data_IF_743069402201
#
_entry.id   IF_743069402201
#
_cell.length_a   1.000
_cell.length_b   1.000
_cell.length_c   1.000
_cell.angle_alpha   90.00
_cell.angle_beta   90.00
_cell.angle_gamma   90.00
#
_symmetry.space_group_name_H-M   'P 1'
#
loop_
_entity.id
_entity.type
_entity.pdbx_description
1 polymer ?
#
# COMPACT_ATOMS: atom_id res chain seq x y z
N UNK A 1 18.93 5.35 -13.47
CA UNK A 1 17.58 6.82 -13.49
C UNK A 1 16.85 6.16 -14.79
N UNK A 2 15.46 6.26 -14.37
CA UNK A 2 14.21 6.18 -15.31
C UNK A 2 14.45 6.19 -16.52
N UNK A 3 15.48 7.21 -16.76
CA UNK A 3 15.43 7.82 -18.11
C UNK A 3 16.38 7.51 -18.77
N UNK A 4 17.44 6.29 -18.31
CA UNK A 4 18.46 5.59 -18.80
C UNK A 4 17.77 4.62 -18.76
N UNK A 5 17.06 4.25 -18.07
CA UNK A 5 16.09 2.58 -18.64
C UNK A 5 14.95 2.77 -19.45
N UNK A 6 14.77 3.76 -19.44
CA UNK A 6 13.60 3.92 -20.87
C UNK A 6 14.15 4.22 -21.92
N UNK A 7 15.23 5.10 -21.69
CA UNK A 7 16.08 4.84 -23.38
C UNK A 7 16.82 3.48 -23.65
N UNK A 8 16.67 2.77 -22.58
CA UNK A 8 17.89 1.63 -22.43
C UNK A 8 16.71 0.53 -23.26
N UNK A 9 15.13 0.68 -23.09
CA UNK A 9 14.07 -0.57 -23.39
C UNK A 9 14.14 -0.06 -25.18
N UNK A 10 13.52 1.27 -24.69
CA UNK A 10 13.52 2.08 -26.53
C UNK A 10 14.34 1.37 -27.30
N UNK A 11 16.12 1.36 -27.40
CA UNK A 11 17.03 1.04 -27.42
C UNK A 11 17.36 -0.92 -28.03
N UNK A 12 16.32 -1.63 -26.86
CA UNK A 12 16.19 -2.39 -26.59
C UNK A 12 15.20 -3.46 -27.56
N UNK A 13 14.07 -2.51 -27.94
CA UNK A 13 12.87 -2.99 -28.40
C UNK A 13 12.94 -2.75 -29.84
N UNK A 14 13.56 -1.58 -30.24
CA UNK A 14 13.73 -0.49 -31.67
C UNK A 14 15.09 0.02 -31.02
N UNK A 15 14.38 1.64 -32.03
CA UNK A 15 15.10 2.55 -31.24
C UNK A 15 16.70 2.59 -32.10
N UNK A 16 16.77 1.40 -33.19
CA UNK A 16 18.30 1.10 -33.56
C UNK A 16 18.45 1.85 -35.14
N UNK A 17 19.46 2.45 -35.17
CA UNK A 17 19.12 3.43 -36.78
C UNK A 17 20.81 3.53 -37.18
N UNK A 18 21.00 3.54 -37.99
CA UNK A 18 22.47 4.85 -38.61
C UNK A 18 22.07 6.16 -37.97
N UNK A 19 23.08 6.89 -37.18
CA UNK A 19 23.09 8.67 -36.83
C UNK A 19 22.38 8.35 -35.65
N UNK A 20 22.00 9.51 -35.16
CA UNK A 20 21.58 9.81 -34.14
C UNK A 20 19.64 9.49 -33.95
N UNK A 21 19.88 8.62 -32.81
CA UNK A 21 18.60 7.58 -32.58
C UNK A 21 16.98 8.13 -31.90
N UNK A 22 17.69 9.21 -30.92
CA UNK A 22 16.89 9.45 -29.89
C UNK A 22 17.56 10.73 -29.02
N UNK A 23 16.87 12.14 -30.40
CA UNK A 23 17.44 13.58 -29.91
C UNK A 23 16.15 13.92 -29.52
N UNK A 24 15.61 15.06 -28.91
CA UNK A 24 14.66 15.88 -28.78
C UNK A 24 13.90 16.28 -30.19
N UNK A 25 14.37 16.09 -31.19
CA UNK A 25 13.39 16.81 -31.97
C UNK A 25 12.59 15.42 -32.84
N UNK A 26 13.69 13.96 -33.06
CA UNK A 26 12.99 13.06 -32.79
C UNK A 26 11.76 12.58 -31.63
N UNK A 27 12.01 12.88 -30.47
CA UNK A 27 11.28 12.76 -29.35
C UNK A 27 9.97 13.61 -29.70
N UNK A 28 9.87 14.89 -29.84
CA UNK A 28 9.09 16.19 -30.44
C UNK A 28 8.15 15.47 -31.32
N UNK A 29 9.04 15.01 -32.39
CA UNK A 29 8.01 14.55 -33.66
C UNK A 29 7.24 13.02 -33.63
N UNK A 30 7.55 12.24 -32.57
CA UNK A 30 7.16 11.40 -31.98
C UNK A 30 5.27 11.52 -31.03
N UNK A 31 5.61 12.54 -29.92
CA UNK A 31 4.94 13.02 -29.31
C UNK A 31 3.87 13.86 -30.04
N UNK A 32 3.98 14.42 -30.91
CA UNK A 32 3.46 15.13 -32.17
C UNK A 32 2.60 14.18 -32.40
N UNK A 33 3.05 12.96 -33.07
CA UNK A 33 2.57 12.07 -33.96
C UNK A 33 1.59 11.51 -33.19
N UNK A 34 1.28 11.05 -31.71
CA UNK A 34 0.53 10.49 -30.94
C UNK A 34 -0.40 11.04 -30.47
N UNK A 35 -0.07 12.33 -29.76
CA UNK A 35 -1.33 13.46 -29.53
C UNK A 35 -2.07 14.10 -30.65
N UNK A 36 -1.55 14.06 -31.96
CA UNK A 36 -2.17 14.85 -32.90
C UNK A 36 -2.31 14.17 -33.91
N UNK A 37 -1.99 13.32 -34.30
CA UNK A 37 -2.09 12.79 -35.80
C UNK A 37 -0.99 13.06 -36.56
N UNK A 38 0.20 14.33 -36.12
CA UNK A 38 0.77 15.12 -36.94
C UNK A 38 2.27 14.81 -37.04
N UNK A 39 2.91 14.49 -38.18
CA UNK A 39 4.43 14.04 -38.49
C UNK A 39 4.24 14.31 -39.77
N UNK A 40 5.39 14.99 -39.86
CA UNK A 40 5.54 15.66 -41.41
C UNK A 40 6.42 14.62 -41.91
N UNK A 41 6.13 14.14 -43.53
CA UNK A 41 6.37 12.97 -44.57
C UNK A 41 7.71 12.30 -43.86
N UNK A 42 8.65 13.06 -43.55
CA UNK A 42 9.93 13.04 -43.33
C UNK A 42 10.43 12.46 -42.11
N UNK A 43 9.55 12.89 -41.07
CA UNK A 43 9.66 12.76 -39.79
C UNK A 43 8.71 11.26 -39.19
N UNK A 44 7.86 11.14 -39.70
CA UNK A 44 7.23 9.60 -39.98
C UNK A 44 7.93 8.70 -40.16
N UNK A 45 8.59 8.72 -41.17
CA UNK A 45 9.55 8.02 -42.14
C UNK A 45 10.73 7.41 -41.29
N UNK A 46 10.99 8.70 -40.39
CA UNK A 46 12.58 8.91 -39.24
C UNK A 46 11.83 7.92 -38.25
N UNK A 47 10.55 7.85 -37.67
CA UNK A 47 10.01 7.23 -36.61
C UNK A 47 9.80 5.56 -36.85
N UNK A 48 9.16 5.50 -38.40
CA UNK A 48 9.34 4.14 -38.68
C UNK A 48 10.70 3.50 -38.86
N UNK A 49 11.58 4.16 -39.56
CA UNK A 49 12.45 3.37 -39.65
C UNK A 49 13.76 3.23 -38.52
N UNK A 50 13.38 4.08 -37.47
CA UNK A 50 14.21 3.76 -36.05
C UNK A 50 13.11 2.85 -35.49
N UNK A 51 11.72 2.01 -36.27
CA UNK A 51 10.84 1.22 -35.14
C UNK A 51 10.15 1.68 -34.29
N UNK A 52 10.01 3.15 -33.92
CA UNK A 52 8.94 3.70 -32.88
C UNK A 52 7.67 3.57 -33.46
N UNK A 53 7.13 3.64 -34.91
CA UNK A 53 5.74 3.46 -35.40
C UNK A 53 5.90 2.52 -36.33
N UNK A 54 4.94 1.97 -36.71
CA UNK A 54 4.97 0.50 -37.52
C UNK A 54 4.45 1.47 -38.92
N UNK A 55 4.50 0.52 -39.66
CA UNK A 55 4.41 0.62 -41.17
C UNK A 55 2.90 0.44 -41.59
N UNK A 56 1.42 0.84 -40.26
CA UNK A 56 0.07 1.40 -40.00
C UNK A 56 0.39 2.14 -39.56
N UNK A 57 1.13 2.66 -38.83
CA UNK A 57 1.28 3.99 -38.45
C UNK A 57 1.05 3.42 -36.78
N UNK A 58 0.80 2.16 -36.09
CA UNK A 58 0.46 2.19 -35.06
C UNK A 58 1.76 2.09 -34.25
N UNK A 59 1.39 2.86 -33.03
CA UNK A 59 2.62 3.56 -31.83
C UNK A 59 3.10 1.76 -31.30
N UNK A 60 4.61 1.65 -31.58
CA UNK A 60 5.38 0.04 -30.87
C UNK A 60 5.88 0.26 -30.31
N UNK A 61 6.57 -0.51 -29.35
CA UNK A 61 7.05 -0.78 -27.85
C UNK A 61 8.09 0.08 -27.47
N UNK A 62 8.70 0.62 -28.50
CA UNK A 62 10.09 1.12 -28.67
C UNK A 62 9.87 3.06 -28.64
N UNK A 63 8.68 3.36 -29.28
CA UNK A 63 7.87 3.93 -29.04
C UNK A 63 7.32 4.56 -28.09
N UNK A 64 7.08 4.07 -27.14
CA UNK A 64 6.30 3.76 -26.01
C UNK A 64 7.44 4.15 -24.90
N UNK A 65 8.33 3.41 -25.14
CA UNK A 65 9.30 3.96 -24.27
C UNK A 65 10.00 5.13 -24.58
N UNK A 66 10.30 5.41 -25.76
CA UNK A 66 10.81 6.55 -26.46
C UNK A 66 9.86 8.08 -25.99
N UNK A 67 8.65 7.86 -25.57
CA UNK A 67 7.87 8.77 -25.04
C UNK A 67 7.97 9.04 -23.48
N UNK A 68 8.23 7.78 -23.12
CA UNK A 68 8.15 8.01 -21.70
C UNK A 68 9.82 8.42 -20.96
N UNK A 69 11.00 8.06 -22.13
CA UNK A 69 12.05 8.77 -21.77
C UNK A 69 11.90 10.53 -22.23
N UNK A 70 11.04 11.08 -23.08
CA UNK A 70 11.03 12.59 -23.56
C UNK A 70 9.90 12.73 -22.14
N UNK A 71 8.98 12.13 -21.36
CA UNK A 71 8.19 12.43 -20.84
C UNK A 71 9.43 12.58 -19.27
N UNK A 72 10.01 11.81 -18.97
CA UNK A 72 10.75 11.66 -17.84
C UNK A 72 12.15 12.82 -18.46
N UNK A 73 12.47 13.26 -19.17
CA UNK A 73 13.12 14.88 -19.52
C UNK A 73 12.62 15.56 -19.80
N UNK A 74 11.18 16.16 -19.85
CA UNK A 74 10.51 17.07 -19.80
C UNK A 74 10.09 17.51 -18.38
N UNK A 75 9.52 16.27 -17.88
CA UNK A 75 8.40 16.56 -16.21
C UNK A 75 9.45 16.71 -15.09
N UNK A 76 10.87 16.90 -15.41
CA UNK A 76 11.50 17.08 -14.37
C UNK A 76 11.44 16.38 -13.63
N UNK A 77 12.11 16.24 -12.29
CA UNK A 77 12.58 15.88 -10.87
C UNK A 77 10.91 15.14 -10.49
N UNK A 78 10.78 13.67 -10.19
CA UNK A 78 9.84 13.85 -9.46
C UNK A 78 10.27 13.96 -7.95
N UNK A 79 9.50 14.50 -7.30
CA UNK A 79 9.76 15.11 -5.80
C UNK A 79 9.46 13.76 -4.79
N UNK A 80 8.15 12.98 -5.03
CA UNK A 80 7.89 12.08 -4.20
C UNK A 80 8.13 10.76 -4.58
N UNK A 81 8.59 9.87 -4.09
CA UNK A 81 8.52 8.19 -3.80
C UNK A 81 7.78 7.47 -3.48
N UNK A 82 7.14 7.07 -4.11
CA UNK A 82 5.68 6.16 -3.54
C UNK A 82 6.37 4.76 -2.95
N UNK A 83 5.68 4.08 -2.09
CA UNK A 83 6.49 2.76 -1.40
C UNK A 83 5.13 1.97 -1.32
N UNK A 84 5.47 0.44 -0.57
CA UNK A 84 4.41 -0.42 -1.07
C UNK A 84 4.98 -1.64 0.45
N UNK A 85 4.20 -1.67 1.36
CA UNK A 85 4.79 -2.71 2.94
C UNK A 85 4.00 -4.04 2.59
N UNK A 86 4.27 -5.04 2.91
CA UNK A 86 3.70 -6.07 3.13
C UNK A 86 4.24 -7.08 3.97
N UNK A 87 3.40 -7.95 4.98
CA UNK A 87 3.74 -8.82 5.92
C UNK A 87 3.56 -10.01 5.20
N UNK A 88 4.24 -11.10 5.49
CA UNK A 88 4.34 -12.39 5.15
C UNK A 88 3.07 -13.15 5.77
N UNK A 89 2.40 -12.49 7.06
CA UNK A 89 0.99 -12.63 7.75
C UNK A 89 -0.06 -12.32 7.07
N UNK A 90 -0.31 -10.72 6.48
CA UNK A 90 -1.23 -10.35 5.82
C UNK A 90 -1.44 -10.97 3.83
N UNK A 91 -0.27 -11.65 3.70
CA UNK A 91 -0.18 -12.33 2.58
C UNK A 91 -1.18 -13.91 2.33
N UNK A 92 -0.70 -14.43 4.19
CA UNK A 92 -1.50 -15.56 4.10
C UNK A 92 -3.39 -14.99 4.57
N UNK A 93 -3.82 -14.38 4.82
CA UNK A 93 -5.02 -13.46 5.03
C UNK A 93 -5.68 -13.78 3.58
N UNK A 94 -4.67 -12.71 2.72
CA UNK A 94 -5.74 -12.86 1.58
C UNK A 94 -5.40 -14.27 1.37
N UNK A 95 -4.73 -14.99 0.98
CA UNK A 95 -5.09 -16.24 0.87
C UNK A 95 -6.40 -17.17 1.50
N UNK A 96 -6.12 -17.20 2.68
CA UNK A 96 -7.19 -17.44 3.24
C UNK A 96 -8.84 -17.26 3.06
N UNK A 97 -9.00 -15.24 2.45
CA UNK A 97 -10.04 -15.05 2.17
C UNK A 97 -10.31 -15.79 0.38
N UNK A 98 -9.19 -15.80 -0.21
CA UNK A 98 -9.56 -16.66 -1.73
C UNK A 98 -10.29 -18.02 -1.17
N UNK A 99 -9.67 -18.61 -0.66
CA UNK A 99 -9.64 -20.26 -0.08
C UNK A 99 -10.97 -20.21 0.12
N UNK A 100 -11.89 -18.96 0.83
CA UNK A 100 -13.07 -19.27 1.50
C UNK A 100 -13.86 -18.79 -0.04
N UNK A 101 -13.88 -17.79 -0.89
CA UNK A 101 -14.23 -17.39 -1.65
C UNK A 101 -14.45 -18.96 -2.32
N UNK A 102 -13.32 -19.01 -2.96
CA UNK A 102 -13.89 -20.68 -3.77
C UNK A 102 -14.73 -21.53 -3.59
N UNK A 103 -14.53 -21.91 -2.28
CA UNK A 103 -15.11 -22.60 -1.26
C UNK A 103 -17.01 -22.71 -1.27
N UNK A 104 -16.82 -21.19 -1.43
CA UNK A 104 -18.41 -20.51 -1.05
C UNK A 104 -18.95 -21.11 -2.63
N UNK A 105 -18.09 -20.87 -3.74
CA UNK A 105 -18.62 -20.64 -5.32
C UNK A 105 -18.82 -22.99 -5.04
N UNK A 106 -18.48 -23.44 -4.98
CA UNK A 106 -18.43 -24.28 -4.85
C UNK A 106 -18.95 -25.59 -4.20
N UNK A 107 -18.93 -25.13 -3.18
CA UNK A 107 -19.50 -26.42 -2.28
C UNK A 107 -20.32 -26.10 -0.88
N UNK A 108 -20.63 -24.45 -0.61
CA UNK A 108 -20.58 -24.58 0.63
C UNK A 108 -21.01 -22.42 0.77
N UNK A 109 -22.58 -22.30 0.31
CA UNK A 109 -22.60 -20.34 -0.19
C UNK A 109 -22.73 -20.02 1.51
N UNK A 110 -22.55 -20.48 2.60
CA UNK A 110 -22.35 -20.09 4.22
C UNK A 110 -21.16 -20.15 3.98
N UNK A 111 -20.19 -20.03 3.71
CA UNK A 111 -18.53 -20.41 4.20
C UNK A 111 -18.34 -18.97 3.53
N UNK A 112 -18.66 -18.02 3.15
CA UNK A 112 -18.17 -17.14 2.92
C UNK A 112 -16.96 -15.99 3.73
N UNK A 113 -15.96 -15.70 3.50
CA UNK A 113 -14.82 -14.43 4.64
C UNK A 113 -15.68 -13.68 5.13
N UNK A 114 -16.19 -13.95 6.25
CA UNK A 114 -16.45 -13.27 7.33
C UNK A 114 -15.65 -13.47 8.45
N UNK A 115 -15.33 -12.24 9.04
CA UNK A 115 -14.78 -12.34 10.63
C UNK A 115 -14.12 -13.48 11.14
N UNK A 116 -15.30 -14.35 11.77
CA UNK A 116 -15.08 -15.30 12.03
C UNK A 116 -14.98 -16.72 11.44
N UNK A 117 -15.00 -16.78 10.38
CA UNK A 117 -14.85 -18.21 9.51
C UNK A 117 -13.31 -17.75 8.84
N UNK A 118 -12.81 -16.69 8.38
CA UNK A 118 -11.79 -16.58 8.49
C UNK A 118 -10.75 -16.46 9.84
N UNK A 119 -11.23 -16.24 11.12
CA UNK A 119 -10.40 -16.13 12.29
C UNK A 119 -9.84 -17.96 12.75
N UNK A 120 -11.31 -18.86 12.06
CA UNK A 120 -11.44 -20.28 12.48
C UNK A 120 -10.21 -20.68 11.43
N UNK A 121 -10.29 -20.37 10.27
CA UNK A 121 -9.38 -20.19 9.25
C UNK A 121 -7.97 -20.49 9.50
N UNK A 122 -7.84 -19.01 10.20
CA UNK A 122 -6.37 -18.82 10.66
C UNK A 122 -5.94 -19.59 11.52
N UNK A 123 -6.85 -19.75 12.80
CA UNK A 123 -6.20 -20.84 13.85
C UNK A 123 -6.14 -21.72 13.66
N UNK A 124 -7.01 -22.88 12.42
CA UNK A 124 -6.52 -24.33 12.28
C UNK A 124 -4.98 -23.90 11.32
N UNK A 125 -4.83 -23.61 10.49
CA UNK A 125 -3.61 -22.57 9.68
C UNK A 125 -2.31 -22.80 10.85
N UNK A 126 -2.58 -22.05 11.59
CA UNK A 126 -1.25 -21.46 12.21
C UNK A 126 -0.89 -22.64 13.18
N UNK A 127 -2.44 -22.98 14.07
CA UNK A 127 -2.11 -24.41 14.65
C UNK A 127 -1.17 -25.39 14.04
N UNK A 128 -1.50 -26.00 12.72
CA UNK A 128 -1.12 -26.51 11.78
C UNK A 128 0.48 -25.84 11.41
N UNK A 129 1.00 -25.39 11.31
CA UNK A 129 2.45 -24.45 10.93
C UNK A 129 3.07 -24.81 12.39
N UNK A 130 2.65 -24.18 13.53
CA UNK A 130 3.53 -24.55 14.94
C UNK A 130 3.60 -25.87 15.21
N UNK A 131 2.25 -26.29 14.74
CA UNK A 131 3.19 -27.98 14.83
C UNK A 131 4.18 -28.39 14.52
N UNK A 132 3.93 -28.43 13.21
CA UNK A 132 4.84 -28.66 11.83
C UNK A 132 6.35 -28.32 12.30
N UNK A 133 6.47 -26.93 12.64
CA UNK A 133 7.18 -26.14 13.50
C UNK A 133 8.03 -26.40 14.49
N UNK A 134 7.17 -27.22 15.45
CA UNK A 134 7.50 -27.97 16.93
C UNK A 134 8.59 -29.34 16.06
N UNK A 135 7.81 -30.38 15.39
CA UNK A 135 7.91 -31.58 15.20
C UNK A 135 9.39 -31.39 14.23
N UNK A 136 10.01 -30.29 13.51
CA UNK A 136 10.79 -30.10 12.59
C UNK A 136 12.03 -30.06 13.46
N UNK A 137 12.02 -28.93 14.78
CA UNK A 137 13.17 -28.28 15.67
C UNK A 137 13.26 -29.07 16.74
N UNK A 138 11.86 -30.32 17.14
CA UNK A 138 11.72 -31.10 18.50
C UNK A 138 12.60 -30.02 19.77
N UNK A 139 13.83 -30.71 20.07
CA UNK A 139 14.80 -30.67 21.47
C UNK A 139 15.57 -29.32 20.58
N UNK A 140 15.73 -28.58 19.92
CA UNK A 140 16.37 -27.31 19.22
C UNK A 140 15.79 -25.89 18.94
N UNK A 141 14.55 -26.13 19.77
CA UNK A 141 13.82 -24.67 19.79
C UNK A 141 14.45 -23.76 19.74
N UNK A 142 15.94 -23.53 20.58
CA UNK A 142 16.67 -22.48 21.10
C UNK A 142 17.80 -22.07 19.81
N UNK A 143 17.54 -22.73 18.75
CA UNK A 143 18.10 -22.46 17.19
C UNK A 143 17.10 -21.42 16.91
N UNK A 144 16.08 -21.36 17.21
CA UNK A 144 14.96 -20.54 16.81
C UNK A 144 14.91 -18.81 16.92
N UNK A 145 14.59 -17.93 15.82
CA UNK A 145 14.46 -16.64 16.45
C UNK A 145 13.55 -16.56 17.88
N UNK A 146 13.76 -15.34 18.66
CA UNK A 146 13.40 -15.62 20.14
C UNK A 146 11.82 -15.21 20.03
N UNK A 147 11.10 -14.87 18.83
CA UNK A 147 9.70 -14.34 18.59
C UNK A 147 8.92 -15.75 18.31
N UNK A 148 9.37 -16.46 17.48
CA UNK A 148 8.86 -17.94 17.28
C UNK A 148 8.73 -18.87 17.93
N UNK A 149 10.28 -18.59 19.19
CA UNK A 149 10.39 -19.46 19.64
C UNK A 149 9.72 -19.43 20.86
N UNK A 150 9.14 -17.95 21.33
CA UNK A 150 8.28 -17.68 21.96
C UNK A 150 6.56 -18.13 22.18
N UNK A 151 6.36 -18.11 20.66
CA UNK A 151 5.20 -18.50 19.85
C UNK A 151 4.85 -19.51 20.29
N UNK A 152 5.95 -20.45 19.95
CA UNK A 152 5.91 -21.87 19.52
C UNK A 152 6.07 -22.61 21.07
N UNK A 153 7.12 -22.20 21.97
CA UNK A 153 6.82 -22.75 23.41
C UNK A 153 4.98 -22.15 23.69
N UNK A 154 4.60 -20.64 23.80
CA UNK A 154 2.96 -20.91 24.24
C UNK A 154 1.84 -21.77 23.24
N UNK A 155 2.51 -22.26 22.49
CA UNK A 155 1.56 -22.82 21.45
C UNK A 155 1.63 -24.66 22.04
N UNK A 156 2.59 -24.82 22.10
CA UNK A 156 2.88 -26.31 23.26
C UNK A 156 2.24 -26.64 24.31
N UNK A 157 2.06 -25.13 24.98
CA UNK A 157 1.38 -24.92 26.53
C UNK A 157 -0.14 -24.72 26.53
N UNK A 158 -0.77 -24.66 25.28
CA UNK A 158 -2.02 -24.12 24.80
C UNK A 158 -2.95 -24.62 25.16
N UNK A 159 -4.14 -24.92 26.12
CA UNK A 159 -5.33 -25.48 26.20
C UNK A 159 -6.34 -24.72 25.13
N UNK A 160 -6.22 -24.01 24.69
CA UNK A 160 -6.70 -23.39 24.25
C UNK A 160 -6.49 -22.53 22.55
N UNK A 161 -6.55 -23.19 21.23
CA UNK A 161 -6.16 -22.63 20.28
C UNK A 161 -6.63 -21.28 19.94
N UNK A 162 -7.73 -20.61 20.23
CA UNK A 162 -8.10 -19.46 19.80
C UNK A 162 -7.61 -18.46 20.62
N UNK A 163 -7.44 -19.01 21.66
CA UNK A 163 -6.93 -17.34 23.50
C UNK A 163 -5.31 -17.61 22.33
N UNK A 164 -4.58 -18.57 22.10
CA UNK A 164 -3.40 -18.79 21.98
C UNK A 164 -3.44 -17.90 20.74
N UNK A 165 -4.46 -17.70 19.46
CA UNK A 165 -4.05 -17.21 18.18
C UNK A 165 -4.51 -16.06 18.45
N UNK A 166 -5.32 -15.59 19.09
CA UNK A 166 -5.68 -14.33 19.13
C UNK A 166 -4.57 -13.04 20.28
N UNK A 167 -3.68 -14.09 21.26
CA UNK A 167 -2.51 -13.02 22.13
C UNK A 167 -1.52 -13.25 21.73
N UNK A 168 -1.01 -13.41 20.17
CA UNK A 168 -0.07 -13.92 19.58
C UNK A 168 -0.20 -13.26 18.02
N UNK A 169 -1.62 -12.99 17.68
CA UNK A 169 -1.80 -12.26 16.25
C UNK A 169 -3.19 -11.88 16.05
N UNK A 170 -2.99 -10.37 15.25
CA UNK A 170 -4.47 -9.74 15.56
C UNK A 170 -5.02 -9.61 14.08
N UNK A 171 -5.87 -10.50 13.82
CA UNK A 171 -6.50 -10.58 12.55
C UNK A 171 -7.42 -9.02 12.09
N UNK A 172 -7.79 -8.19 13.34
CA UNK A 172 -8.10 -7.11 12.78
C UNK A 172 -7.64 -6.12 12.12
N UNK A 173 -6.36 -6.46 13.06
CA UNK A 173 -5.13 -5.12 12.23
C UNK A 173 -4.70 -5.88 11.30
N UNK A 174 -4.53 -7.09 10.79
CA UNK A 174 -4.11 -7.27 9.21
C UNK A 174 -5.42 -6.59 8.14
N UNK A 175 -6.66 -7.32 8.74
CA UNK A 175 -7.60 -6.42 7.70
C UNK A 175 -7.71 -5.28 7.58
N UNK A 176 -7.74 -4.52 8.34
CA UNK A 176 -7.50 -2.97 8.35
C UNK A 176 -6.47 -2.63 7.39
N UNK A 177 -5.29 -3.35 7.57
CA UNK A 177 -3.63 -2.55 7.37
C UNK A 177 -4.40 -3.16 5.48
N UNK A 178 -4.88 -4.37 5.50
CA UNK A 178 -4.62 -4.89 4.08
C UNK A 178 -5.56 -4.08 2.87
N UNK A 179 -7.24 -3.64 3.89
CA UNK A 179 -8.02 -2.55 3.03
C UNK A 179 -7.24 -1.54 3.08
N UNK A 180 -6.48 -0.86 3.86
CA UNK A 180 -5.69 0.62 3.83
C UNK A 180 -4.32 0.71 2.31
N UNK A 181 -4.65 -0.66 2.17
CA UNK A 181 -3.28 -0.82 0.77
C UNK A 181 -4.32 -1.09 -0.32
N UNK A 182 -5.59 -1.10 -0.06
CA UNK A 182 -6.69 -1.83 -1.33
C UNK A 182 -6.32 -3.16 -1.89
N UNK A 183 -6.09 -3.80 -0.80
CA UNK A 183 -6.22 -5.25 -1.58
C UNK A 183 -7.03 -5.92 -0.96
N UNK A 184 -8.10 -5.18 0.18
CA UNK A 184 -9.20 -6.15 0.24
C UNK A 184 -10.37 -4.50 0.24
N UNK A 185 -11.63 -5.26 0.43
CA UNK A 185 -12.97 -4.03 0.55
C UNK A 185 -13.37 -4.66 1.46
N UNK A 186 -13.88 -4.43 2.62
CA UNK A 186 -15.15 -4.25 3.50
C UNK A 186 -16.29 -4.43 2.81
N UNK A 187 -17.16 -5.28 2.77
CA UNK A 187 -18.58 -5.31 1.86
C UNK A 187 -19.68 -6.03 2.90
N UNK A 188 -21.04 -6.07 2.45
CA UNK A 188 -22.06 -6.65 3.10
C UNK A 188 -22.34 -7.66 2.18
N UNK A 189 -22.75 -9.46 2.69
CA UNK A 189 -23.43 -10.00 2.01
C UNK A 189 -24.96 -10.19 2.11
N UNK A 190 -25.68 -11.27 0.92
CA UNK A 190 -27.03 -11.22 0.96
C UNK A 190 -27.73 -11.21 1.97
N UNK A 191 -27.11 -11.41 3.34
CA UNK A 191 -27.57 -11.92 4.26
C UNK A 191 -27.50 -10.26 5.59
N UNK A 192 -26.52 -9.36 4.89
CA UNK A 192 -26.49 -8.53 5.38
C UNK A 192 -25.24 -8.17 6.78
N UNK A 193 -24.57 -9.57 6.29
CA UNK A 193 -23.35 -9.82 7.01
C UNK A 193 -21.69 -9.12 6.34
N UNK A 194 -20.86 -8.61 7.34
CA UNK A 194 -19.52 -8.56 7.20
C UNK A 194 -18.92 -9.82 6.45
N UNK A 195 -18.08 -9.11 5.27
CA UNK A 195 -17.58 -10.06 4.59
C UNK A 195 -16.56 -9.13 3.81
N UNK A 196 -15.31 -9.61 3.31
CA UNK A 196 -14.14 -9.45 2.67
C UNK A 196 -14.29 -9.75 1.24
N UNK A 197 -13.65 -8.72 0.27
CA UNK A 197 -13.19 -9.16 -0.95
C UNK A 197 -12.07 -8.74 -1.18
N UNK A 198 -11.43 -9.64 -1.97
CA UNK A 198 -9.92 -9.22 -2.99
C UNK A 198 -10.68 -8.14 -3.86
N UNK A 199 -9.30 -6.98 -3.85
CA UNK A 199 -9.56 -6.10 -5.26
C UNK A 199 -9.12 -6.83 -6.03
N UNK A 200 -8.99 -5.99 -7.51
CA UNK A 200 -8.00 -6.35 -8.80
C UNK A 200 -6.61 -6.59 -7.97
N UNK A 201 -5.88 -5.12 -7.24
CA UNK A 201 -4.92 -5.20 -6.70
C UNK A 201 -4.37 -6.19 -5.87
N UNK A 202 -5.59 -6.92 -4.82
CA UNK A 202 -5.05 -7.90 -3.95
C UNK A 202 -5.40 -9.52 -4.57
N UNK A 203 -5.85 -9.99 -6.16
CA UNK A 203 -5.57 -10.78 -6.42
C UNK A 203 -4.05 -10.80 -7.01
N UNK A 204 -3.41 -9.54 -7.57
CA UNK A 204 -2.44 -9.55 -8.10
C UNK A 204 -1.26 -9.76 -7.09
N UNK A 205 -1.30 -9.40 -6.21
CA UNK A 205 -0.72 -9.49 -4.57
C UNK A 205 -0.77 -10.86 -4.22
N UNK A 206 -1.85 -11.93 -4.07
CA UNK A 206 -1.76 -12.74 -4.01
C UNK A 206 -0.80 -13.93 -4.87
N UNK A 207 -1.44 -13.58 -5.93
CA UNK A 207 -0.75 -14.38 -7.33
C UNK A 207 0.90 -14.04 -7.20
N UNK A 208 1.70 -13.15 -6.97
CA UNK A 208 3.00 -13.06 -6.89
C UNK A 208 3.32 -13.33 -5.48
N UNK A 209 2.83 -13.51 -4.50
CA UNK A 209 2.89 -14.43 -3.28
C UNK A 209 2.90 -15.67 -2.84
N UNK A 210 2.07 -16.65 -4.25
CA UNK A 210 2.05 -17.61 -4.24
C UNK A 210 3.35 -18.03 -4.42
N UNK A 211 4.01 -17.87 -5.68
CA UNK A 211 5.19 -18.07 -6.63
C UNK A 211 5.76 -17.88 -5.32
N UNK A 212 6.09 -16.54 -4.56
CA UNK A 212 7.22 -16.38 -3.41
C UNK A 212 6.76 -16.19 -2.31
N UNK A 213 6.21 -16.58 -1.51
CA UNK A 213 6.02 -16.17 0.03
C UNK A 213 6.72 -15.25 0.56
N UNK A 214 6.62 -14.37 0.94
CA UNK A 214 8.11 -13.16 1.69
C UNK A 214 7.27 -12.09 2.64
N UNK A 215 7.84 -11.53 3.14
CA UNK A 215 7.78 -9.84 3.44
C UNK A 215 7.99 -9.04 2.12
N UNK A 216 7.41 -7.99 1.91
CA UNK A 216 7.22 -6.52 0.61
C UNK A 216 7.65 -5.48 2.06
N UNK A 217 8.68 -5.07 2.32
CA UNK A 217 9.33 -3.65 3.05
C UNK A 217 9.16 -2.80 2.03
N UNK A 218 8.63 -1.49 2.68
CA UNK A 218 8.43 -0.24 1.79
C UNK A 218 10.40 0.16 1.13
N UNK A 219 11.21 -0.17 2.15
CA UNK A 219 12.59 0.04 1.89
C UNK A 219 13.02 -0.54 0.76
N UNK A 220 12.36 -1.65 0.20
CA UNK A 220 13.24 -2.66 -0.93
C UNK A 220 12.14 -2.49 -1.65
N UNK A 221 11.13 -1.84 -1.53
CA UNK A 221 9.90 -1.10 -2.89
C UNK A 221 10.84 0.30 -2.90
N UNK A 222 11.14 0.69 -2.30
CA UNK A 222 11.68 2.26 -2.90
C UNK A 222 13.20 1.91 -3.07
N UNK A 223 13.83 1.26 -3.30
CA UNK A 223 14.87 0.50 -3.76
C UNK A 223 14.87 0.05 -5.34
N UNK A 224 13.70 -0.01 -5.51
CA UNK A 224 12.97 0.26 -7.10
C UNK A 224 12.23 1.83 -7.68
N UNK A 225 11.57 2.38 -7.00
CA UNK A 225 10.70 3.66 -7.59
C UNK A 225 11.70 4.74 -7.20
N UNK A 226 12.47 4.43 -6.25
CA UNK A 226 13.99 5.94 -6.32
C UNK A 226 14.73 5.82 -7.40
N UNK A 227 14.86 4.69 -8.06
CA UNK A 227 15.82 4.62 -9.35
C UNK A 227 14.87 5.54 -10.30
N UNK A 228 13.62 5.95 -10.49
CA UNK A 228 12.93 6.69 -10.98
C UNK A 228 12.80 7.90 -10.82
N UNK A 229 12.98 8.25 -9.53
CA UNK A 229 13.69 9.58 -9.65
C UNK A 229 14.56 10.12 -10.78
N UNK A 230 14.75 11.73 -11.12
CA UNK A 230 15.87 12.14 -11.78
C UNK A 230 17.40 12.31 -10.98
N UNK A 231 18.22 11.34 -11.26
CA UNK A 231 19.89 11.41 -10.09
C UNK A 231 19.68 10.82 -9.02
N UNK A 232 18.51 9.99 -8.23
CA UNK A 232 19.08 9.38 -7.25
C UNK A 232 19.17 7.67 -7.49
N UNK A 233 20.48 7.46 -6.29
CA UNK A 233 20.50 6.00 -6.46
C UNK A 233 20.27 5.08 -4.82
N UNK A 234 19.35 4.12 -4.69
CA UNK A 234 19.10 3.87 -3.81
C UNK A 234 20.13 3.05 -2.40
N UNK A 235 19.67 3.71 -1.28
CA UNK A 235 21.12 2.92 -0.06
C UNK A 235 21.29 1.55 -0.98
N UNK A 236 22.76 1.21 -0.23
CA UNK A 236 23.23 0.15 -0.41
C UNK A 236 22.24 -1.01 0.41
N UNK A 237 21.90 -0.56 1.64
CA UNK A 237 21.36 -1.33 2.34
C UNK A 237 19.93 -1.81 1.75
N UNK A 238 19.05 -0.77 1.35
CA UNK A 238 18.17 -0.83 0.71
C UNK A 238 18.05 -1.94 -0.60
N UNK A 239 19.03 -1.57 -1.36
CA UNK A 239 19.20 -2.40 -2.75
C UNK A 239 19.62 -4.18 -2.10
N UNK A 240 20.56 -4.10 -0.94
CA UNK A 240 20.29 -5.64 -0.56
C UNK A 240 18.91 -5.70 0.35
N UNK A 241 18.08 -5.64 0.80
CA UNK A 241 16.93 -6.29 0.82
C UNK A 241 16.25 -6.23 0.11
N UNK A 242 15.83 -5.46 -0.88
CA UNK A 242 15.57 -5.75 -2.02
C UNK A 242 15.51 -6.71 -2.75
N UNK A 243 16.88 -7.20 -2.83
CA UNK A 243 17.29 -8.21 -3.61
C UNK A 243 17.42 -9.51 -2.41
N UNK A 244 17.19 -9.34 -1.40
CA UNK A 244 16.86 -10.91 -0.25
C UNK A 244 15.37 -10.76 -0.53
N UNK A 245 14.78 -9.70 -0.48
CA UNK A 245 12.72 -10.01 -1.12
C UNK A 245 12.97 -9.98 -2.69
N UNK A 246 13.65 -10.59 -3.21
CA UNK A 246 13.39 -11.22 -5.00
C UNK A 246 13.28 -9.57 -5.42
N UNK A 247 12.59 -8.54 -5.53
CA UNK A 247 12.60 -7.17 -6.35
C UNK A 247 13.45 -6.92 -6.79
N UNK A 248 14.81 -7.42 -6.70
CA UNK A 248 16.10 -6.57 -7.64
C UNK A 248 16.88 -8.15 -8.26
N UNK A 249 17.08 -8.27 -9.18
CA UNK A 249 17.91 -9.30 -9.80
C UNK A 249 19.46 -8.87 -9.27
N UNK A 250 20.48 -9.30 -10.41
CA UNK A 250 21.75 -9.04 -10.18
C UNK A 250 22.29 -7.66 -10.67
N UNK A 251 21.23 -6.55 -11.73
CA UNK A 251 21.52 -5.78 -12.02
C UNK A 251 20.09 -4.51 -12.09
N UNK A 252 19.02 -5.70 -11.91
CA UNK A 252 18.03 -4.75 -12.58
C UNK A 252 16.48 -5.36 -11.79
N UNK A 253 15.36 -4.27 -11.81
CA UNK A 253 13.95 -4.54 -11.19
C UNK A 253 13.53 -6.06 -11.25
N UNK A 254 13.12 -7.34 -10.74
CA UNK A 254 12.25 -8.02 -11.38
C UNK A 254 11.04 -7.91 -11.94
N UNK A 255 10.04 -8.81 -12.29
CA UNK A 255 9.03 -8.58 -12.75
C UNK A 255 7.89 -8.34 -11.16
N UNK A 256 8.29 -9.03 -10.13
CA UNK A 256 7.58 -8.63 -8.84
C UNK A 256 7.79 -7.01 -8.22
N UNK A 257 9.57 -6.84 -8.96
CA UNK A 257 10.04 -5.34 -8.19
C UNK A 257 9.04 -4.60 -8.79
N UNK A 258 8.54 -4.57 -10.35
CA UNK A 258 8.05 -3.94 -11.02
C UNK A 258 7.12 -3.92 -10.97
N UNK A 259 6.44 -4.47 -10.33
CA UNK A 259 4.78 -4.74 -10.14
C UNK A 259 4.83 -4.11 -8.55
N UNK A 260 5.24 -4.12 -7.56
CA UNK A 260 5.14 -3.45 -6.44
C UNK A 260 5.33 -2.07 -6.44
N UNK A 261 5.99 -1.66 -7.56
CA UNK A 261 7.08 -0.50 -7.60
C UNK A 261 5.54 0.04 -8.29
N UNK A 262 4.82 -0.59 -9.57
CA UNK A 262 3.53 -0.15 -10.56
C UNK A 262 2.56 0.24 -9.04
N UNK A 263 2.30 -1.06 -8.46
CA UNK A 263 0.98 -0.87 -6.84
C UNK A 263 1.51 0.24 -6.12
N UNK A 264 2.65 0.47 -5.65
CA UNK A 264 2.77 1.93 -5.11
C UNK A 264 2.58 3.19 -5.23
N UNK A 265 2.66 3.08 -7.24
CA UNK A 265 2.25 4.33 -7.77
C UNK A 265 0.24 4.67 -8.22
N UNK A 266 0.01 3.56 -7.85
CA UNK A 266 -1.49 3.28 -8.47
C UNK A 266 -2.42 2.99 -7.89
N UNK A 267 -2.04 2.29 -5.94
CA UNK A 267 -3.02 1.96 -5.08
C UNK A 267 -3.49 3.02 -4.31
N UNK A 268 -4.39 3.03 -4.57
CA UNK A 268 -5.73 4.14 -3.43
C UNK A 268 -5.26 3.70 -1.68
N UNK A 269 -4.39 4.57 -1.29
CA UNK A 269 -4.20 4.34 0.25
C UNK A 269 -5.43 4.93 1.29
N UNK A 270 -5.72 4.12 1.75
CA UNK A 270 -6.69 4.73 3.03
C UNK A 270 -5.80 4.90 4.86
N UNK A 271 -6.39 5.63 5.31
CA UNK A 271 -5.39 6.05 6.43
C UNK A 271 -5.49 5.11 7.56
N UNK A 272 -4.96 4.55 8.04
CA UNK A 272 -4.58 3.32 9.16
C UNK A 272 -3.16 3.29 10.26
N UNK A 273 -4.03 3.53 11.63
CA UNK A 273 -2.31 3.68 12.56
C UNK A 273 -3.13 2.63 12.99
N UNK A 274 -2.19 1.48 13.74
CA UNK A 274 -2.51 0.77 14.91
C UNK A 274 -1.97 1.62 16.14
N UNK A 275 -2.05 1.14 17.50
CA UNK A 275 -1.55 1.80 18.68
C UNK A 275 0.04 1.62 18.78
N UNK A 276 0.53 0.63 17.90
CA UNK A 276 2.06 0.82 18.20
C UNK A 276 2.54 1.75 17.04
N UNK A 277 1.68 1.56 15.96
CA UNK A 277 2.26 2.85 14.71
C UNK A 277 1.83 3.89 14.77
N UNK A 278 0.95 4.72 16.20
CA UNK A 278 0.97 5.64 16.70
C UNK A 278 1.96 6.24 17.51
N UNK A 279 2.49 5.06 18.55
CA UNK A 279 3.25 5.35 19.28
C UNK A 279 5.07 6.00 19.04
N UNK A 280 5.05 4.91 17.47
CA UNK A 280 6.26 5.22 16.58
C UNK A 280 6.21 7.19 15.75
N UNK A 281 4.81 7.14 15.15
CA UNK A 281 4.66 8.50 14.24
C UNK A 281 4.97 9.55 15.31
N UNK A 282 3.79 9.46 16.39
CA UNK A 282 4.63 10.85 17.33
C UNK A 282 5.63 10.91 17.68
N UNK A 283 6.62 9.98 17.65
CA UNK A 283 8.22 10.01 17.76
C UNK A 283 9.16 11.03 17.12
N UNK A 284 8.63 10.86 15.66
CA UNK A 284 9.22 11.34 14.63
C UNK A 284 8.79 12.75 14.51
N UNK A 285 9.52 13.71 14.28
CA UNK A 285 9.23 15.54 14.39
C UNK A 285 9.13 15.75 12.88
N UNK A 286 8.53 16.55 12.71
CA UNK A 286 8.16 17.24 11.41
C UNK A 286 9.63 18.01 10.95
N UNK A 287 10.75 18.12 11.65
CA UNK A 287 12.04 18.52 10.90
C UNK A 287 12.91 17.21 11.32
N UNK A 288 12.53 15.89 11.37
CA UNK A 288 13.07 14.92 11.26
C UNK A 288 14.35 14.77 12.10
N UNK A 289 14.32 13.03 12.29
CA UNK A 289 15.34 12.42 13.03
C UNK A 289 15.57 11.14 12.52
N UNK A 290 16.49 10.83 13.11
CA UNK A 290 17.59 9.62 12.84
C UNK A 290 16.54 7.82 13.16
N UNK A 291 16.83 6.85 12.23
CA UNK A 291 15.96 5.76 12.65
C UNK A 291 16.41 5.56 14.20
N UNK A 292 17.79 5.61 14.13
CA UNK A 292 18.31 5.30 15.32
C UNK A 292 18.06 5.62 16.65
N UNK A 293 17.53 6.88 16.63
CA UNK A 293 17.00 7.81 17.83
C UNK A 293 15.32 7.67 18.01
N UNK A 294 14.80 7.10 16.85
CA UNK A 294 13.51 6.56 16.87
C UNK A 294 13.77 5.14 17.62
N UNK A 295 14.56 4.41 17.38
CA UNK A 295 14.58 2.96 17.85
C UNK A 295 15.16 3.47 19.90
N UNK A 296 15.75 4.20 19.82
CA UNK A 296 16.02 5.07 21.41
C UNK A 296 15.15 5.65 21.84
N UNK A 297 14.34 6.24 21.63
CA UNK A 297 13.31 6.89 22.26
C UNK A 297 12.00 5.50 22.51
N UNK A 298 12.27 4.75 21.85
CA UNK A 298 11.13 3.41 22.11
C UNK A 298 11.26 2.57 22.75
N UNK A 299 12.32 2.40 23.01
CA UNK A 299 13.62 1.04 23.97
C UNK A 299 12.74 0.68 24.73
N UNK A 300 12.78 -0.42 24.97
CA UNK A 300 11.85 -0.93 26.40
C UNK A 300 10.06 -1.08 26.20
N UNK A 301 9.60 -0.10 25.53
CA UNK A 301 8.06 -0.01 25.39
C UNK A 301 8.12 -0.81 24.10
N UNK A 302 8.70 -0.68 22.97
CA UNK A 302 8.57 -1.94 21.75
C UNK A 302 9.74 -2.75 21.29
N UNK A 303 9.37 -3.60 21.23
CA UNK A 303 10.67 -4.36 20.14
C UNK A 303 10.93 -3.77 18.76
N UNK A 304 12.82 -3.88 18.63
CA UNK A 304 12.87 -3.93 17.50
C UNK A 304 12.01 -3.78 16.21
N UNK A 305 11.70 -5.14 16.39
CA UNK A 305 11.34 -5.66 14.93
C UNK A 305 9.71 -4.82 14.56
N UNK A 306 9.12 -4.31 15.73
CA UNK A 306 7.66 -3.61 16.02
C UNK A 306 8.06 -2.83 15.06
N UNK A 307 9.16 -1.81 16.21
CA UNK A 307 9.27 -0.41 15.46
C UNK A 307 9.66 -0.28 14.08
N UNK A 308 10.69 -1.22 13.44
CA UNK A 308 10.92 -1.13 11.94
C UNK A 308 9.62 -1.33 11.12
N UNK A 309 8.69 -2.43 11.32
CA UNK A 309 7.30 -3.01 10.84
C UNK A 309 6.88 -1.77 10.94
N UNK A 310 6.69 -0.71 12.09
CA UNK A 310 5.70 0.48 12.02
C UNK A 310 6.44 1.61 10.96
N UNK A 311 7.47 1.41 10.96
CA UNK A 311 8.09 2.46 9.88
C UNK A 311 8.30 2.10 8.24
N UNK A 312 7.94 1.05 8.51
CA UNK A 312 7.91 0.78 6.71
C UNK A 312 6.34 0.70 6.54
N UNK A 313 5.20 0.60 7.46
CA UNK A 313 3.90 0.87 7.13
C UNK A 313 3.44 2.34 7.33
N UNK A 314 4.31 3.50 7.79
CA UNK A 314 4.37 4.45 7.91
C UNK A 314 4.49 5.22 6.66
N UNK A 315 5.62 4.77 6.24
CA UNK A 315 6.40 5.29 4.91
C UNK A 315 5.85 5.05 3.56
N UNK A 316 5.32 3.26 3.42
CA UNK A 316 4.33 2.70 2.80
C UNK A 316 2.81 3.64 2.28
N UNK A 317 1.96 4.55 3.77
CA UNK A 317 1.06 5.29 3.88
C UNK A 317 1.78 6.72 3.64
N UNK A 318 3.14 6.60 3.36
CA UNK A 318 3.23 8.27 2.63
C UNK A 318 3.24 9.36 3.74
N UNK A 319 2.59 8.83 4.96
CA UNK A 319 2.92 9.43 6.67
C UNK A 319 4.13 10.38 6.49
N UNK A 320 5.31 9.59 6.70
CA UNK A 320 6.80 9.54 6.81
C UNK A 320 7.59 9.48 5.80
N UNK A 321 9.03 9.99 5.43
CA UNK A 321 10.12 9.78 3.96
C UNK A 321 11.00 9.63 5.30
N UNK A 322 11.60 7.96 4.75
CA UNK A 322 12.67 7.63 5.62
C UNK A 322 13.50 7.82 4.14
N UNK A 323 14.70 8.70 4.27
CA UNK A 323 15.67 9.09 3.57
C UNK A 323 17.04 8.02 3.30
N UNK A 324 17.86 8.42 2.39
CA UNK A 324 18.68 7.02 2.38
C UNK A 324 19.74 7.16 3.23
N UNK A 325 20.05 8.02 3.75
CA UNK A 325 20.89 8.59 5.16
C UNK A 325 20.44 8.16 6.33
N UNK A 326 19.21 7.04 6.39
CA UNK A 326 18.48 7.08 7.99
C UNK A 326 17.77 8.25 8.57
N UNK A 327 17.95 9.01 7.68
CA UNK A 327 16.39 10.20 8.59
C UNK A 327 14.94 9.67 8.36
N UNK A 328 14.19 10.48 9.11
CA UNK A 328 12.73 10.07 8.99
C UNK A 328 12.31 11.37 9.44
N UNK A 329 11.62 11.76 8.71
CA UNK A 329 10.53 12.97 8.69
C UNK A 329 9.29 12.98 7.90
N UNK A 330 8.75 13.65 8.66
CA UNK A 330 6.77 13.45 8.07
C UNK A 330 6.74 14.05 7.14
N UNK A 331 5.75 13.56 6.08
CA UNK A 331 5.49 14.48 5.10
C UNK A 331 4.23 15.44 5.15
N UNK A 332 3.74 15.70 3.82
CA UNK A 332 2.56 16.94 4.33
C UNK A 332 1.37 15.96 4.65
N UNK A 333 1.07 14.39 4.44
CA UNK A 333 0.22 13.73 4.95
C UNK A 333 0.33 13.94 6.57
N UNK A 334 1.47 13.27 6.89
CA UNK A 334 1.79 12.91 8.36
C UNK A 334 1.24 14.31 8.87
N UNK A 335 2.08 15.45 8.72
CA UNK A 335 1.83 16.61 9.20
C UNK A 335 0.20 16.84 9.62
N UNK A 336 -0.46 16.63 8.23
CA UNK A 336 -2.06 16.69 8.17
C UNK A 336 -2.66 15.65 9.41
N UNK A 337 -2.47 14.29 9.58
CA UNK A 337 -3.04 13.08 10.16
C UNK A 337 -2.49 13.51 11.76
N UNK A 338 -1.32 13.91 11.99
CA UNK A 338 -0.77 14.16 13.33
C UNK A 338 -1.91 15.24 13.67
N UNK A 339 -2.10 16.49 13.40
CA UNK A 339 -2.98 17.50 13.59
C UNK A 339 -4.24 16.84 13.66
N UNK A 340 -4.80 15.87 12.94
CA UNK A 340 -5.95 15.19 12.98
C UNK A 340 -6.01 14.14 14.11
N UNK A 341 -4.77 13.70 14.91
CA UNK A 341 -4.91 12.33 15.89
C UNK A 341 -4.46 13.36 16.94
N UNK A 342 -4.47 14.72 17.28
CA UNK A 342 -3.88 15.46 18.48
C UNK A 342 -5.08 15.61 19.52
N UNK A 343 -6.02 15.53 19.16
CA UNK A 343 -7.48 15.14 19.82
C UNK A 343 -7.85 13.41 20.50
N UNK A 344 -7.30 12.29 19.65
CA UNK A 344 -7.61 11.42 19.98
C UNK A 344 -7.44 10.59 21.77
N UNK A 345 -7.73 10.35 22.39
CA UNK A 345 -7.27 9.50 23.37
C UNK A 345 -6.30 8.42 23.39
N UNK A 346 -5.46 8.21 24.45
CA UNK A 346 -4.14 7.36 24.53
C UNK A 346 -5.00 6.04 25.02
N UNK A 347 -4.50 4.47 24.23
CA UNK A 347 -4.89 3.64 24.42
C UNK A 347 -5.77 2.84 23.48
N UNK A 348 -6.44 4.44 22.55
CA UNK A 348 -7.46 3.75 20.72
C UNK A 348 -6.62 2.55 20.49
N UNK A 349 -6.76 1.29 20.46
CA UNK A 349 -6.58 0.18 19.16
C UNK A 349 -6.22 0.69 17.76
N UNK A 350 -7.24 0.97 17.37
CA UNK A 350 -6.67 1.40 15.82
C UNK A 350 -7.51 2.98 15.42
N UNK A 351 -6.74 4.16 16.29
CA UNK A 351 -7.20 5.60 16.25
C UNK A 351 -7.62 5.91 14.86
N UNK A 352 -7.00 5.46 13.68
CA UNK A 352 -7.51 5.66 12.33
C UNK A 352 -7.86 4.34 11.90
N UNK A 353 -8.71 4.30 11.29
CA UNK A 353 -8.06 3.25 9.81
C UNK A 353 -9.14 3.08 9.12
N UNK A 354 -9.17 2.51 8.08
CA UNK A 354 -10.00 2.79 6.46
C UNK A 354 -11.42 2.95 6.60
N UNK A 355 -11.96 2.19 7.43
CA UNK A 355 -13.43 2.41 7.69
C UNK A 355 -14.38 3.43 8.75
N UNK A 356 -13.27 3.77 9.51
CA UNK A 356 -13.78 5.49 9.87
C UNK A 356 -13.38 6.21 9.06
N UNK A 357 -12.20 5.88 7.92
CA UNK A 357 -12.08 6.64 6.67
C UNK A 357 -13.64 6.82 5.92
N UNK A 358 -13.54 5.81 5.57
CA UNK A 358 -15.00 5.50 4.59
C UNK A 358 -16.62 6.09 5.69
N UNK A 359 -16.60 6.06 6.55
CA UNK A 359 -17.70 6.90 7.66
C UNK A 359 -17.74 8.01 7.46
N UNK A 360 -16.30 8.85 7.75
CA UNK A 360 -16.08 10.22 7.73
C UNK A 360 -16.25 10.76 6.64
N UNK A 361 -15.83 10.28 4.94
CA UNK A 361 -16.43 10.19 4.04
C UNK A 361 -17.19 10.30 3.42
N UNK A 362 -18.18 9.57 3.97
CA UNK A 362 -19.79 8.95 3.63
C UNK A 362 -20.44 10.12 4.38
N UNK A 363 -20.17 10.73 5.35
CA UNK A 363 -21.16 12.10 6.14
C UNK A 363 -20.66 13.09 5.54
N UNK A 364 -19.12 13.22 5.04
CA UNK A 364 -18.61 14.36 4.49
C UNK A 364 -19.60 14.62 3.01
N UNK A 365 -19.95 13.78 2.31
CA UNK A 365 -20.99 13.50 1.29
C UNK A 365 -22.36 13.95 1.29
N UNK A 366 -22.87 13.52 1.88
CA UNK A 366 -24.24 13.46 2.31
C UNK A 366 -24.74 15.15 3.34
N UNK A 367 -23.50 15.60 3.62
CA UNK A 367 -23.81 16.89 4.62
C UNK A 367 -23.85 17.92 4.15
N UNK A 368 -23.89 19.12 4.98
CA UNK A 368 -24.00 19.89 4.26
C UNK A 368 -23.08 20.98 4.97
N UNK A 369 -21.78 21.96 4.33
CA UNK A 369 -20.72 22.43 4.63
C UNK A 369 -20.74 23.80 5.30
N UNK A 370 -20.79 23.65 6.33
CA UNK A 370 -20.52 25.41 6.88
C UNK A 370 -18.98 25.77 7.34
N UNK A 371 -18.85 26.92 6.56
CA UNK A 371 -17.47 27.20 6.32
C UNK A 371 -17.33 28.24 7.51
N UNK A 372 -18.04 29.01 7.96
CA UNK A 372 -17.47 29.48 9.61
C UNK A 372 -17.11 28.40 10.61
N UNK A 373 -17.34 27.45 10.56
CA UNK A 373 -17.17 26.52 11.89
C UNK A 373 -16.20 25.46 11.42
N UNK A 374 -16.04 25.39 10.10
CA UNK A 374 -15.39 23.99 9.63
C UNK A 374 -15.44 23.13 9.73
N UNK A 375 -16.96 22.86 9.57
CA UNK A 375 -17.22 21.59 10.16
C UNK A 375 -18.76 21.39 9.04
N UNK A 376 -18.92 19.90 8.70
CA UNK A 376 -19.87 19.07 7.93
C UNK A 376 -21.10 18.95 9.22
N UNK A 377 -22.41 19.45 8.63
CA UNK A 377 -23.19 19.13 9.70
C UNK A 377 -24.20 18.23 8.58
N UNK A 378 -24.25 16.95 9.39
CA UNK A 378 -25.23 15.96 9.25
C UNK A 378 -27.07 15.88 9.58
N UNK A 379 -27.65 15.96 8.58
CA UNK A 379 -29.06 15.23 9.29
C UNK A 379 -29.42 13.98 9.67
N UNK A 380 -30.05 13.74 10.09
CA UNK A 380 -30.03 12.08 10.79
C UNK A 380 -31.33 11.77 9.68
N UNK A 381 -32.04 12.33 9.20
CA UNK A 381 -32.50 11.92 7.74
C UNK A 381 -31.34 11.26 6.70
N UNK A 382 -30.42 11.79 6.84
CA UNK A 382 -29.57 11.60 5.70
C UNK A 382 -28.31 10.26 6.22
N UNK A 383 -29.00 10.16 7.34
CA UNK A 383 -28.14 8.67 7.51
C UNK A 383 -27.88 7.37 7.05
N UNK A 384 -29.05 7.05 6.76
CA UNK A 384 -29.50 6.05 5.34
C UNK A 384 -28.53 5.96 4.11
N UNK A 385 -28.26 7.23 3.47
CA UNK A 385 -27.94 7.56 2.31
C UNK A 385 -26.02 7.72 2.91
N UNK A 386 -25.89 7.84 3.53
CA UNK A 386 -24.02 7.75 4.49
C UNK A 386 -23.81 6.24 4.29
N UNK A 387 -24.97 5.50 4.80
CA UNK A 387 -24.71 4.10 4.91
C UNK A 387 -24.23 3.74 3.61
N UNK A 388 -25.05 3.66 2.76
CA UNK A 388 -25.12 3.23 1.36
C UNK A 388 -23.88 3.83 0.67
N UNK A 389 -23.29 4.83 1.39
CA UNK A 389 -22.25 5.65 0.21
C UNK A 389 -21.12 4.91 1.15
N UNK A 390 -21.32 4.57 2.21
CA UNK A 390 -19.72 4.10 2.70
C UNK A 390 -19.68 2.70 2.43
N UNK A 391 -20.73 2.08 1.76
CA UNK A 391 -20.71 0.50 1.60
C UNK A 391 -20.50 -0.46 2.70
N UNK A 392 -20.77 -0.02 3.50
CA UNK A 392 -20.64 -1.11 4.18
C UNK A 392 -21.88 -1.40 5.46
N UNK A 393 -21.76 -3.05 6.02
CA UNK A 393 -23.26 -3.42 6.55
C UNK A 393 -23.43 -2.19 7.93
N UNK A 394 -24.60 -2.18 8.19
CA UNK A 394 -25.60 -1.48 9.04
C UNK A 394 -24.60 -1.06 10.09
N UNK A 395 -24.34 -2.74 10.90
CA UNK A 395 -23.68 -2.76 12.26
C UNK A 395 -22.40 -2.27 12.25
N UNK A 396 -21.68 -2.55 11.44
CA UNK A 396 -20.57 -2.40 10.96
C UNK A 396 -19.95 -0.74 10.94
N UNK A 397 -21.18 -0.01 10.11
CA UNK A 397 -21.31 1.28 9.94
C UNK A 397 -21.93 1.84 11.21
N UNK A 398 -22.62 1.42 11.82
CA UNK A 398 -22.62 2.07 13.13
C UNK A 398 -21.91 2.01 14.83
N UNK A 399 -21.10 0.88 14.77
CA UNK A 399 -19.89 0.61 15.82
C UNK A 399 -18.93 1.38 14.90
N UNK A 400 -18.48 1.60 13.68
CA UNK A 400 -17.52 2.50 13.38
C UNK A 400 -17.63 3.78 13.29
N UNK A 401 -19.01 4.55 13.75
CA UNK A 401 -19.51 5.91 13.86
C UNK A 401 -19.29 6.08 15.14
N UNK A 402 -19.75 5.12 15.72
CA UNK A 402 -19.47 5.35 17.30
C UNK A 402 -17.71 5.39 17.53
N UNK A 403 -16.72 4.53 17.21
CA UNK A 403 -14.99 4.36 16.81
C UNK A 403 -14.85 6.17 16.59
N UNK A 404 -15.52 6.28 15.31
CA UNK A 404 -15.24 7.62 15.00
C UNK A 404 -15.50 9.17 15.91
N UNK A 405 -16.43 8.57 16.71
CA UNK A 405 -17.04 9.61 17.29
C UNK A 405 -15.90 10.00 18.72
N UNK A 406 -15.30 8.48 18.97
CA UNK A 406 -14.90 8.54 20.60
C UNK A 406 -13.58 8.91 20.14
N UNK A 407 -13.23 8.49 18.90
CA UNK A 407 -11.60 9.03 18.26
C UNK A 407 -11.85 10.64 17.88
N UNK A 408 -12.46 11.98 18.46
CA UNK A 408 -13.42 12.75 18.10
C UNK A 408 -13.51 13.51 16.80
N UNK A 409 -13.31 12.62 15.60
CA UNK A 409 -13.50 13.06 13.89
C UNK A 409 -15.30 13.04 13.80
N UNK A 410 -15.86 12.91 14.46
CA UNK A 410 -17.71 12.96 14.55
C UNK A 410 -18.07 13.77 15.85
N UNK A 411 -18.79 14.61 15.84
CA UNK A 411 -19.38 14.93 16.78
C UNK A 411 -20.90 14.42 16.62
N UNK A 412 -22.05 14.78 17.66
CA UNK A 412 -23.19 14.26 17.34
C UNK A 412 -24.20 13.89 16.59
N UNK A 413 -23.92 15.22 15.54
CA UNK A 413 -24.51 15.29 14.41
C UNK A 413 -23.14 15.96 13.01
N UNK A 414 -22.13 16.11 13.03
CA UNK A 414 -21.13 16.67 12.24
C UNK A 414 -20.01 16.00 12.16
N UNK A 415 -19.22 16.35 11.07
CA UNK A 415 -17.83 16.13 11.02
C UNK A 415 -17.27 17.39 11.88
N UNK A 416 -16.11 17.11 12.44
CA UNK A 416 -15.49 18.38 12.98
C UNK A 416 -14.36 18.03 11.89
N UNK A 417 -13.45 19.49 12.04
CA UNK A 417 -12.27 20.21 11.97
C UNK A 417 -11.09 18.62 12.04
N UNK A 418 -11.28 18.01 12.88
CA UNK A 418 -10.34 16.81 12.79
C UNK A 418 -10.62 15.61 11.90
N UNK A 419 -12.11 15.29 11.46
CA UNK A 419 -12.57 14.41 10.93
C UNK A 419 -12.43 14.93 9.64
N UNK A 420 -11.96 16.51 8.98
CA UNK A 420 -11.92 17.24 7.64
C UNK A 420 -10.70 17.00 7.37
N UNK A 421 -9.57 17.18 8.47
CA UNK A 421 -8.11 16.96 8.18
C UNK A 421 -7.67 15.30 7.97
N UNK A 422 -8.52 14.42 8.56
CA UNK A 422 -8.18 13.22 7.97
C UNK A 422 -8.71 13.04 6.77
N UNK A 423 -9.21 13.52 5.91
CA UNK A 423 -9.94 13.31 4.71
C UNK A 423 -9.00 14.04 3.93
N UNK A 424 -8.29 15.41 3.97
CA UNK A 424 -7.18 16.14 3.68
C UNK A 424 -5.75 15.06 3.88
N UNK A 425 -5.25 14.46 4.67
CA UNK A 425 -4.66 13.91 5.10
C UNK A 425 -4.41 11.99 4.12
N UNK A 426 -5.60 11.91 3.86
CA UNK A 426 -5.89 10.52 2.88
C UNK A 426 -5.53 11.44 1.51
N UNK A 427 -5.96 11.90 1.11
CA UNK A 427 -5.55 13.11 -0.36
C UNK A 427 -4.44 12.81 -0.43
N UNK A 428 -3.81 13.66 0.84
CA UNK A 428 -2.18 13.56 0.80
C UNK A 428 -1.44 12.38 1.01
N UNK A 429 -2.22 11.60 0.72
CA UNK A 429 -1.39 10.11 1.07
C UNK A 429 -1.34 9.26 -0.02
N UNK A 430 -1.60 10.02 -1.22
CA UNK A 430 -2.26 9.18 -2.54
C UNK A 430 -1.34 10.46 -3.56
N UNK A 431 -0.77 9.46 -4.63
CA UNK A 431 -0.08 10.08 -5.94
C UNK A 431 -0.93 11.20 -6.50
N UNK A 432 -0.54 12.64 -6.84
CA UNK A 432 -1.34 13.84 -6.92
C UNK A 432 -2.14 13.97 -8.65
N UNK A 433 -0.61 13.15 -9.46
CA UNK A 433 -0.70 12.84 -10.67
C UNK A 433 -1.13 11.75 -11.26
N UNK A 434 -1.67 11.32 -12.29
CA UNK A 434 -1.84 10.20 -12.91
C UNK A 434 -0.56 10.01 -13.92
N UNK A 435 0.04 8.85 -13.77
CA UNK A 435 1.35 8.11 -14.24
C UNK A 435 0.79 7.72 -15.46
N UNK A 436 0.63 8.17 -16.19
CA UNK A 436 0.35 7.78 -17.78
C UNK A 436 1.82 7.50 -18.66
N UNK A 437 1.94 6.22 -18.70
CA UNK A 437 2.83 5.67 -19.71
C UNK A 437 3.79 4.63 -19.32
N UNK A 438 3.13 3.79 -18.18
CA UNK A 438 3.15 2.00 -18.02
C UNK A 438 2.75 1.82 -19.10
N UNK A 439 4.29 0.20 -19.07
CA UNK A 439 3.72 -0.76 -20.38
C UNK A 439 2.91 -1.65 -19.32
N UNK A 440 1.36 -1.72 -19.49
CA UNK A 440 0.76 -2.86 -19.28
C UNK A 440 1.34 -3.96 -19.24
N UNK A 441 1.64 -4.82 -17.47
CA UNK A 441 2.36 -5.99 -17.18
C UNK A 441 1.30 -6.72 -18.45
N UNK A 442 1.75 -7.12 -19.40
CA UNK A 442 0.75 -8.93 -20.05
C UNK A 442 1.22 -9.89 -19.29
#
# INVERSE_FOLDING_TARGET
TALGQAVKKALATGGWGEGDVLTADILGALADYVDAGEATEAGLATLQALGYVGPAGELLPAGEWALEALRLWQGGVREEVWSFALEAEEAEVLEQIAALWQKAGEANPEERPSFEALRRAMIDRKAAEYKALVEKYGRKLDEMPEKQRFIAERFQAAADLARWYDDNFDLREALLSLESFGLLETGEDEKGKEVFYLTDWGELVLDDQRAQRRDVSATAVKAVTLTRRSFSAPGYAWWREAREQGLVGSAEPTRSGLFYAQLAEHVERLPHLSRYELMVFHVVPARGMSEDEVYAALEGRLDRERIRWALEKLEARHLIDRLPDGNVVETRAGELLDRALAGVPEGFGHPVNPLIFRVVEALRAVGSLYVKEKRVRVLPRNLSEAIEYSGLPRDVFEDTLEAARAAGFVGRNSVNEAGLRLLEAAEAMNPGEDVHGLVELE
#
